data_IF_286678209961
#
_entry.id   IF_286678209961
#
_cell.length_a   1.000
_cell.length_b   1.000
_cell.length_c   1.000
_cell.angle_alpha   90.00
_cell.angle_beta   90.00
_cell.angle_gamma   90.00
#
_symmetry.space_group_name_H-M   'P 1'
#
loop_
_entity.id
_entity.type
_entity.pdbx_description
1 polymer ?
#
# COMPACT_ATOMS: atom_id res chain seq x y z
N UNK A 1 7.21 -52.75 -23.07
CA UNK A 1 6.24 -52.30 -21.60
C UNK A 1 6.78 -51.58 -20.85
N UNK A 2 6.09 -50.11 -20.75
CA UNK A 2 5.13 -48.93 -21.77
C UNK A 2 5.38 -47.97 -20.67
N UNK A 3 5.42 -46.90 -22.15
CA UNK A 3 5.56 -45.49 -21.77
C UNK A 3 3.95 -44.82 -21.30
N UNK A 4 3.81 -44.40 -20.54
CA UNK A 4 2.55 -43.51 -20.24
C UNK A 4 2.80 -42.17 -19.78
N UNK A 5 3.18 -41.59 -21.33
CA UNK A 5 3.21 -40.09 -21.33
C UNK A 5 1.75 -39.49 -21.67
N UNK A 6 1.34 -38.85 -19.94
CA UNK A 6 -0.26 -38.14 -20.08
C UNK A 6 -0.27 -37.23 -20.78
N UNK A 7 -1.10 -36.90 -22.25
CA UNK A 7 -1.22 -35.37 -22.33
C UNK A 7 -1.58 -34.51 -21.91
N UNK A 8 -1.79 -33.36 -21.57
CA UNK A 8 -2.22 -32.17 -21.51
C UNK A 8 -3.05 -31.52 -22.04
N UNK A 9 -4.25 -31.76 -22.39
CA UNK A 9 -5.47 -30.79 -23.04
C UNK A 9 -5.62 -29.80 -22.22
N UNK A 10 -5.13 -28.60 -22.85
CA UNK A 10 -5.40 -26.99 -22.61
C UNK A 10 -6.59 -26.58 -23.49
N UNK A 11 -7.63 -26.42 -23.01
CA UNK A 11 -8.85 -25.87 -23.46
C UNK A 11 -9.08 -24.39 -22.96
N UNK A 12 -9.03 -23.75 -23.37
CA UNK A 12 -8.86 -22.00 -23.67
C UNK A 12 -10.44 -21.70 -24.09
N UNK A 13 -11.13 -21.21 -23.23
CA UNK A 13 -12.47 -20.79 -23.73
C UNK A 13 -12.18 -19.53 -23.65
N UNK A 14 -12.49 -18.27 -24.40
CA UNK A 14 -12.43 -17.19 -24.97
C UNK A 14 -13.64 -16.79 -25.28
N UNK A 15 -14.14 -15.89 -23.90
CA UNK A 15 -15.44 -15.27 -23.90
C UNK A 15 -15.49 -13.94 -24.70
N UNK A 16 -15.89 -13.71 -26.09
CA UNK A 16 -16.54 -12.62 -26.21
C UNK A 16 -16.85 -10.94 -25.74
N UNK A 17 -16.42 -10.21 -26.42
CA UNK A 17 -16.34 -8.73 -26.66
C UNK A 17 -17.96 -8.77 -27.23
N UNK A 18 -18.68 -7.74 -27.10
CA UNK A 18 -19.69 -7.00 -26.87
C UNK A 18 -20.08 -5.85 -27.00
N UNK A 19 -20.24 -4.77 -28.13
CA UNK A 19 -20.16 -3.16 -26.90
C UNK A 19 -21.10 -2.70 -27.71
N UNK A 20 -21.08 -1.67 -27.95
CA UNK A 20 -21.94 -0.29 -28.85
C UNK A 20 -22.74 0.78 -27.96
N UNK A 21 -22.71 2.34 -27.74
CA UNK A 21 -23.51 3.29 -27.83
C UNK A 21 -23.15 4.46 -27.08
N UNK A 22 -23.21 5.32 -27.22
CA UNK A 22 -23.42 6.10 -28.56
C UNK A 22 -23.36 7.77 -27.96
N UNK A 23 -22.77 8.37 -28.74
CA UNK A 23 -22.45 10.49 -28.83
C UNK A 23 -22.83 11.24 -28.12
N UNK A 24 -21.58 12.70 -28.35
CA UNK A 24 -22.09 13.58 -28.49
C UNK A 24 -22.18 14.77 -27.05
N UNK A 25 -21.19 15.42 -26.46
CA UNK A 25 -21.67 17.18 -27.00
C UNK A 25 -20.51 17.47 -26.37
N UNK A 26 -19.75 18.77 -27.47
CA UNK A 26 -18.89 19.92 -26.99
C UNK A 26 -19.69 21.27 -26.28
N UNK A 27 -18.84 21.48 -25.56
CA UNK A 27 -18.92 22.99 -25.07
C UNK A 27 -17.55 23.47 -24.63
N UNK A 28 -17.29 24.31 -25.43
CA UNK A 28 -15.39 25.22 -25.33
C UNK A 28 -16.22 26.69 -24.77
N UNK A 29 -15.62 27.03 -23.32
CA UNK A 29 -15.02 28.26 -23.62
C UNK A 29 -13.71 28.80 -22.82
N UNK A 30 -12.65 29.56 -22.95
CA UNK A 30 -12.18 30.22 -23.74
C UNK A 30 -11.70 31.33 -22.57
N UNK A 31 -10.41 31.51 -22.43
CA UNK A 31 -9.06 32.67 -21.71
C UNK A 31 -9.38 33.51 -21.41
N UNK A 32 -8.79 33.52 -20.00
CA UNK A 32 -7.68 34.86 -19.93
C UNK A 32 -8.04 35.80 -18.60
N UNK A 33 -7.02 36.28 -17.82
CA UNK A 33 -6.12 36.78 -17.74
C UNK A 33 -5.79 37.80 -16.32
N UNK A 34 -4.68 36.94 -15.87
CA UNK A 34 -3.46 38.11 -15.07
C UNK A 34 -3.72 38.44 -14.11
N UNK A 35 -2.72 38.35 -12.44
CA UNK A 35 -2.76 38.65 -11.07
C UNK A 35 -2.65 40.29 -11.18
N UNK A 36 -3.04 41.09 -9.63
CA UNK A 36 -1.76 41.19 -8.98
C UNK A 36 -1.40 41.11 -7.61
N UNK A 37 -0.21 41.34 -7.00
CA UNK A 37 0.62 40.90 -6.01
C UNK A 37 0.84 41.64 -4.98
N UNK A 38 0.72 41.06 -3.82
CA UNK A 38 1.14 41.60 -2.22
C UNK A 38 1.00 40.82 -1.85
N UNK A 39 1.98 40.69 -0.16
CA UNK A 39 3.16 41.34 0.49
C UNK A 39 3.53 40.11 1.60
N UNK A 40 4.94 40.16 1.85
CA UNK A 40 5.33 38.85 2.33
C UNK A 40 4.77 38.69 3.76
N UNK A 41 4.41 37.39 4.10
CA UNK A 41 4.77 37.66 5.83
C UNK A 41 5.67 35.71 5.87
N UNK A 42 6.84 35.28 6.55
CA UNK A 42 6.98 34.06 6.85
C UNK A 42 6.44 32.71 6.69
N UNK A 43 6.53 31.84 5.52
CA UNK A 43 5.49 30.66 5.57
C UNK A 43 5.66 29.89 6.90
N UNK A 44 4.47 30.46 7.19
CA UNK A 44 4.27 29.38 8.31
C UNK A 44 3.79 27.99 7.18
N UNK A 45 4.21 26.75 7.37
CA UNK A 45 3.61 25.71 7.26
C UNK A 45 2.27 25.70 6.17
N UNK A 46 2.20 25.79 4.85
CA UNK A 46 0.74 25.12 4.66
C UNK A 46 0.62 23.87 4.41
N UNK A 47 -0.03 23.23 5.62
CA UNK A 47 -0.18 21.94 5.47
C UNK A 47 -1.51 21.87 4.55
N UNK A 48 -1.12 21.58 3.03
CA UNK A 48 -2.69 21.12 2.55
C UNK A 48 -2.89 19.77 2.95
N UNK A 49 -4.07 19.93 3.46
CA UNK A 49 -4.55 18.70 4.02
C UNK A 49 -4.89 17.64 2.68
N UNK A 50 -4.90 16.18 3.08
CA UNK A 50 -5.28 15.15 2.30
C UNK A 50 -7.19 15.85 2.08
N UNK A 51 -7.52 15.42 0.83
CA UNK A 51 -8.83 15.06 -0.19
C UNK A 51 -9.56 14.96 1.22
N UNK A 52 -10.65 15.55 1.50
CA UNK A 52 -11.95 15.39 3.13
C UNK A 52 -12.20 13.68 3.37
N UNK A 53 -11.97 13.06 1.83
CA UNK A 53 -12.12 11.20 1.98
C UNK A 53 -11.99 10.42 3.03
N UNK A 54 -10.61 10.93 3.40
CA UNK A 54 -9.62 10.04 4.74
C UNK A 54 -9.52 10.87 5.83
N UNK A 55 -9.49 11.91 6.31
CA UNK A 55 -9.76 12.71 7.18
C UNK A 55 -9.72 12.22 8.62
N UNK A 56 -10.37 10.73 8.74
CA UNK A 56 -10.80 9.94 9.49
C UNK A 56 -9.80 9.49 9.70
N UNK A 57 -8.90 8.87 8.69
CA UNK A 57 -7.92 7.44 9.28
C UNK A 57 -6.74 7.88 9.88
N UNK A 58 -5.54 7.51 10.67
CA UNK A 58 -4.63 7.87 11.12
C UNK A 58 -3.94 8.32 10.68
N UNK A 59 -2.96 9.39 10.38
CA UNK A 59 -2.02 10.04 9.30
C UNK A 59 -0.75 9.92 10.38
N UNK A 60 0.22 9.93 9.91
CA UNK A 60 1.68 10.19 10.05
C UNK A 60 2.31 11.70 10.05
N UNK A 61 2.26 13.13 10.01
CA UNK A 61 3.47 13.74 10.02
C UNK A 61 4.90 13.60 10.02
N UNK A 62 5.83 13.60 9.49
CA UNK A 62 6.76 13.54 9.57
C UNK A 62 7.15 12.29 9.79
N UNK A 63 8.46 11.63 10.35
CA UNK A 63 9.48 10.50 10.66
C UNK A 63 8.66 9.95 12.05
N UNK A 64 8.73 8.53 12.52
CA UNK A 64 8.85 7.62 13.61
C UNK A 64 9.89 6.64 13.20
N UNK A 65 10.26 6.24 14.47
CA UNK A 65 11.20 5.05 14.74
C UNK A 65 10.24 3.47 15.22
N UNK A 66 10.28 3.04 14.80
CA UNK A 66 9.59 1.41 15.18
C UNK A 66 10.31 0.46 15.54
N UNK A 67 9.97 -0.11 16.76
CA UNK A 67 11.15 -1.15 16.85
C UNK A 67 10.53 -2.71 16.98
N UNK A 68 10.67 -3.44 16.03
CA UNK A 68 10.26 -4.61 15.59
C UNK A 68 10.45 -5.45 16.47
N UNK A 69 10.53 -6.20 17.48
CA UNK A 69 11.47 -7.86 17.98
C UNK A 69 10.89 -8.72 17.63
N UNK A 70 11.86 -9.60 17.01
CA UNK A 70 11.63 -10.67 16.43
C UNK A 70 12.69 -11.60 17.61
N UNK A 71 11.68 -12.65 18.29
CA UNK A 71 12.53 -13.84 18.96
C UNK A 71 13.64 -12.68 20.11
N UNK A 72 13.48 -11.50 20.49
CA UNK A 72 14.23 -10.56 21.40
C UNK A 72 15.00 -10.18 20.45
N UNK A 73 15.16 -10.25 19.65
CA UNK A 73 16.58 -9.58 18.44
C UNK A 73 15.42 -8.35 18.04
N UNK A 74 16.18 -6.61 18.12
CA UNK A 74 15.13 -5.94 17.83
C UNK A 74 15.35 -5.73 16.17
N UNK A 75 14.49 -4.88 15.95
CA UNK A 75 14.80 -4.23 14.42
C UNK A 75 14.49 -3.25 14.12
N UNK A 76 14.96 -1.90 13.94
CA UNK A 76 14.42 -0.99 14.00
C UNK A 76 13.79 -0.49 12.65
N UNK A 77 13.33 -0.15 12.26
CA UNK A 77 12.54 0.72 11.08
C UNK A 77 11.58 2.27 11.35
N UNK A 78 12.46 3.06 10.19
CA UNK A 78 11.90 3.95 9.90
C UNK A 78 10.81 4.04 8.99
N UNK A 79 9.76 4.83 9.84
CA UNK A 79 8.11 5.12 9.26
C UNK A 79 8.42 6.60 8.57
N UNK A 80 8.17 6.93 6.81
CA UNK A 80 7.89 7.67 6.67
C UNK A 80 6.21 7.90 6.52
N UNK A 81 6.30 9.40 7.15
CA UNK A 81 5.07 9.66 7.11
C UNK A 81 4.94 10.98 6.07
N UNK A 82 5.87 11.78 5.77
CA UNK A 82 6.13 13.13 4.77
C UNK A 82 6.22 12.11 3.47
N UNK A 83 5.77 11.13 2.93
CA UNK A 83 5.70 10.26 1.59
C UNK A 83 4.99 9.51 1.75
N UNK A 84 4.55 8.98 2.73
CA UNK A 84 3.18 8.11 3.29
C UNK A 84 2.35 8.01 3.80
N UNK A 85 1.84 9.53 4.35
CA UNK A 85 1.43 9.97 5.60
C UNK A 85 0.04 8.91 6.33
N UNK A 86 -0.95 8.10 5.29
CA UNK A 86 -1.94 7.79 5.99
C UNK A 86 -1.27 6.18 6.03
N UNK A 87 -0.75 5.76 5.10
CA UNK A 87 -0.38 4.34 4.99
C UNK A 87 1.30 3.86 6.28
N UNK A 88 2.16 5.16 6.92
CA UNK A 88 2.71 5.27 7.90
C UNK A 88 1.63 5.31 9.59
N UNK A 89 0.90 6.29 9.24
CA UNK A 89 -0.21 6.72 10.01
C UNK A 89 -1.12 5.59 10.82
N UNK A 90 -1.63 4.60 9.75
CA UNK A 90 -2.12 3.34 10.15
C UNK A 90 -1.44 2.40 10.97
N UNK A 91 0.18 2.21 9.96
CA UNK A 91 1.02 1.27 11.16
C UNK A 91 1.20 2.00 12.22
N UNK A 92 1.65 2.83 12.46
CA UNK A 92 1.92 3.67 13.84
C UNK A 92 0.77 3.45 14.84
N UNK A 93 -0.61 3.99 14.51
CA UNK A 93 -1.40 3.72 15.10
C UNK A 93 -1.70 2.18 15.84
N UNK A 94 -1.88 1.02 14.73
CA UNK A 94 -1.66 0.15 14.88
C UNK A 94 -0.27 -0.45 16.19
N UNK A 95 0.92 -0.05 15.92
CA UNK A 95 1.95 -0.39 17.01
C UNK A 95 1.50 -0.20 18.13
N UNK A 96 1.18 1.62 18.06
CA UNK A 96 0.23 2.11 19.54
C UNK A 96 -0.52 1.18 20.13
N UNK A 97 -1.64 0.61 19.71
CA UNK A 97 -2.92 -0.02 19.64
C UNK A 97 -2.21 -1.53 20.08
N UNK A 98 -1.05 -2.12 19.97
CA UNK A 98 -0.27 -3.14 20.47
C UNK A 98 -1.09 -4.52 19.27
N UNK A 99 -1.26 -4.15 18.51
CA UNK A 99 -1.97 -5.30 17.60
C UNK A 99 -0.43 -6.28 16.90
N UNK A 100 0.34 -5.73 16.40
CA UNK A 100 1.13 -6.61 16.47
C UNK A 100 1.82 -7.19 16.94
N UNK A 101 1.21 -6.99 18.37
CA UNK A 101 2.38 -8.05 19.57
C UNK A 101 1.29 -9.32 19.56
N UNK A 102 2.80 -10.20 19.66
CA UNK A 102 2.33 -12.07 19.43
C UNK A 102 2.00 -12.44 17.99
N UNK A 103 2.13 -10.84 16.94
CA UNK A 103 1.69 -11.89 15.67
C UNK A 103 3.01 -12.45 15.15
N UNK A 104 2.80 -13.36 14.53
CA UNK A 104 3.53 -13.90 13.66
C UNK A 104 3.66 -13.51 12.25
N UNK A 105 5.38 -13.66 11.32
CA UNK A 105 5.45 -13.79 10.15
C UNK A 105 4.97 -15.31 9.46
N UNK A 106 3.91 -14.99 9.03
CA UNK A 106 2.98 -16.21 8.03
C UNK A 106 3.38 -16.39 6.74
N UNK A 107 4.31 -15.91 6.11
CA UNK A 107 4.63 -16.25 4.47
C UNK A 107 6.33 -15.30 4.98
N UNK A 108 7.02 -16.28 4.45
CA UNK A 108 8.61 -15.76 4.20
C UNK A 108 9.10 -16.31 3.05
N UNK A 109 9.47 -15.86 2.26
CA UNK A 109 10.10 -16.39 0.65
C UNK A 109 11.61 -15.83 0.77
N UNK A 110 12.26 -17.00 0.64
CA UNK A 110 13.69 -16.52 0.27
C UNK A 110 14.34 -17.18 -0.43
N UNK A 111 13.87 -18.64 -1.26
CA UNK A 111 14.31 -18.99 -2.24
C UNK A 111 13.10 -19.65 -3.22
N UNK A 112 13.73 -19.92 -4.48
CA UNK A 112 15.03 -19.84 -5.57
C UNK A 112 15.36 -18.29 -5.04
N UNK A 113 14.76 -17.27 -5.17
CA UNK A 113 15.10 -15.77 -5.21
C UNK A 113 14.34 -15.06 -3.98
N UNK A 114 15.03 -14.50 -3.45
CA UNK A 114 14.72 -13.73 -1.87
C UNK A 114 13.35 -12.94 -2.72
N UNK A 115 12.09 -12.60 -1.89
CA UNK A 115 10.78 -11.81 -2.41
C UNK A 115 11.18 -10.97 -1.14
N UNK A 116 10.13 -11.63 -0.21
CA UNK A 116 9.22 -11.14 0.88
C UNK A 116 9.30 -11.96 1.77
N UNK A 117 9.47 -10.94 3.28
CA UNK A 117 8.70 -11.89 4.85
C UNK A 117 7.35 -10.58 5.20
N UNK A 118 6.41 -11.43 4.97
CA UNK A 118 5.65 -11.18 5.10
C UNK A 118 4.59 -11.20 6.41
N UNK A 119 3.86 -10.19 7.39
CA UNK A 119 3.51 -10.56 9.04
C UNK A 119 2.53 -9.54 8.68
N UNK A 120 1.84 -9.09 10.05
CA UNK A 120 0.89 -8.61 10.43
C UNK A 120 -1.05 -8.72 9.98
N UNK A 121 -0.63 -9.42 9.83
CA UNK A 121 -2.48 -10.82 10.09
C UNK A 121 -2.80 -10.99 11.51
N UNK A 122 -3.63 -10.33 12.04
CA UNK A 122 -4.20 -10.42 13.42
C UNK A 122 -4.93 -11.52 13.60
N UNK A 123 -5.34 -12.75 13.28
CA UNK A 123 -5.70 -14.37 13.18
C UNK A 123 -4.42 -14.93 13.30
N UNK A 124 -3.12 -14.41 13.56
CA UNK A 124 -1.53 -15.15 12.81
C UNK A 124 -1.65 -15.56 14.99
N UNK A 125 -2.68 -14.44 15.41
CA UNK A 125 -2.26 -14.56 17.40
C UNK A 125 -3.36 -16.08 17.65
N UNK A 126 -3.32 -16.40 17.18
CA UNK A 126 -4.36 -17.86 17.86
C UNK A 126 -3.98 -18.53 16.73
N UNK A 127 -2.88 -19.31 17.69
CA UNK A 127 -2.18 -20.68 16.95
C UNK A 127 -3.43 -21.82 16.28
N UNK A 128 -4.03 -21.93 16.85
CA UNK A 128 -5.29 -22.74 15.96
C UNK A 128 -5.70 -22.27 14.58
N UNK A 129 -5.55 -20.80 14.16
CA UNK A 129 -5.53 -20.77 12.81
C UNK A 129 -5.29 -21.36 11.83
N UNK A 130 -6.26 -22.49 10.71
CA UNK A 130 -4.89 -23.17 9.81
C UNK A 130 -4.26 -22.21 8.98
N UNK A 131 -2.70 -23.15 8.91
CA UNK A 131 -1.98 -21.89 8.32
C UNK A 131 -2.44 -21.18 6.72
N UNK A 132 -3.16 -21.96 6.02
CA UNK A 132 -3.69 -21.82 4.73
C UNK A 132 -4.99 -20.80 4.79
N UNK A 133 -5.34 -20.30 6.05
CA UNK A 133 -6.36 -18.82 6.24
C UNK A 133 -5.47 -17.82 6.97
N UNK A 134 -4.33 -17.60 6.76
CA UNK A 134 -3.24 -16.59 7.39
C UNK A 134 -2.84 -16.16 5.99
N UNK A 135 -2.80 -14.97 6.09
CA UNK A 135 -2.43 -14.13 4.75
C UNK A 135 -4.49 -13.37 4.81
N UNK A 136 -5.38 -13.97 4.97
CA UNK A 136 -6.66 -13.27 4.88
C UNK A 136 -7.36 -12.13 6.22
N UNK A 137 -6.31 -11.90 6.70
CA UNK A 137 -6.74 -11.15 8.05
C UNK A 137 -6.55 -9.47 7.85
N UNK A 138 -7.84 -8.91 8.37
CA UNK A 138 -7.40 -7.33 8.66
C UNK A 138 -7.61 -6.84 9.85
N UNK A 139 -7.28 -5.64 10.23
CA UNK A 139 -7.90 -5.38 11.36
C UNK A 139 -9.38 -4.57 11.45
N UNK A 140 -9.67 -5.17 12.80
CA UNK A 140 -11.02 -5.01 12.82
C UNK A 140 -11.14 -3.81 13.71
N UNK A 141 -11.69 -2.79 13.31
CA UNK A 141 -11.95 -1.15 14.28
C UNK A 141 -13.13 -1.48 15.08
N UNK A 142 -12.51 -1.31 16.77
CA UNK A 142 -13.67 -1.34 17.48
C UNK A 142 -14.86 -0.85 17.57
N UNK A 143 -14.51 0.61 16.82
CA UNK A 143 -15.97 1.32 17.28
C UNK A 143 -16.55 1.09 15.64
N UNK A 144 -16.58 0.54 14.72
CA UNK A 144 -17.61 0.00 13.45
C UNK A 144 -17.65 -1.35 13.66
N UNK A 145 -16.65 -1.93 14.35
CA UNK A 145 -16.77 -4.01 14.05
C UNK A 145 -16.63 -4.42 12.87
N UNK A 146 -16.35 -3.06 11.71
CA UNK A 146 -16.10 -3.55 10.20
C UNK A 146 -14.15 -3.52 9.72
N UNK A 147 -13.60 -4.13 9.20
CA UNK A 147 -12.00 -4.14 8.74
C UNK A 147 -12.05 -2.32 8.64
N UNK A 148 -11.21 -1.94 9.00
CA UNK A 148 -10.36 -0.55 8.61
C UNK A 148 -9.55 -1.07 7.23
N UNK A 149 -9.57 -0.59 6.31
CA UNK A 149 -9.04 -0.42 4.83
C UNK A 149 -8.61 1.23 5.10
N UNK A 150 -7.53 1.11 3.96
CA UNK A 150 -6.73 2.52 3.86
C UNK A 150 -6.45 2.66 1.80
N UNK A 151 -6.60 3.59 1.66
CA UNK A 151 -6.13 3.57 0.44
C UNK A 151 -4.98 3.10 -0.40
N UNK A 152 -4.72 2.82 -1.12
CA UNK A 152 -3.35 3.13 -2.04
C UNK A 152 -2.61 4.52 -2.05
N UNK A 153 -1.71 4.04 -1.70
CA UNK A 153 -1.20 5.93 -1.22
C UNK A 153 0.41 6.09 -1.77
N UNK A 154 0.76 6.48 -2.97
CA UNK A 154 2.14 6.88 -3.58
C UNK A 154 2.09 8.26 -3.68
N UNK A 155 3.34 8.54 -3.88
CA UNK A 155 3.92 9.80 -3.87
C UNK A 155 4.82 9.76 -5.22
N UNK A 156 4.54 10.07 -6.12
CA UNK A 156 5.34 10.37 -7.39
C UNK A 156 6.63 11.01 -7.22
N UNK A 157 7.46 10.94 -7.35
CA UNK A 157 9.02 11.45 -7.22
C UNK A 157 8.95 12.85 -7.75
N UNK A 158 9.27 13.78 -7.29
CA UNK A 158 9.31 15.55 -7.36
C UNK A 158 7.54 15.81 -7.12
N UNK A 159 6.53 14.90 -7.06
CA UNK A 159 5.44 15.51 -6.81
C UNK A 159 5.21 15.93 -5.18
N UNK A 160 4.18 16.70 -5.05
CA UNK A 160 4.09 17.74 -3.56
C UNK A 160 3.30 16.14 -2.53
N UNK A 161 2.20 16.12 -3.44
CA UNK A 161 1.25 14.67 -2.78
C UNK A 161 1.29 13.22 -3.32
N UNK A 162 0.90 12.30 -2.43
CA UNK A 162 0.75 11.32 -3.12
C UNK A 162 -0.86 11.33 -3.92
N UNK A 163 -0.72 10.34 -4.39
CA UNK A 163 -1.97 10.04 -5.34
C UNK A 163 -2.36 8.63 -4.54
N UNK A 164 -3.98 8.95 -4.17
CA UNK A 164 -4.60 7.41 -3.48
C UNK A 164 -5.71 6.66 -4.66
N UNK A 165 -5.76 5.72 -4.07
CA UNK A 165 -6.96 4.61 -4.54
C UNK A 165 -6.49 3.85 -6.13
N UNK A 166 -5.50 4.49 -6.55
CA UNK A 166 -4.84 4.21 -7.69
C UNK A 166 -2.98 4.08 -7.86
N UNK A 167 -2.44 2.90 -9.10
CA UNK A 167 -1.49 2.50 -9.26
C UNK A 167 -1.11 3.75 -9.85
N UNK A 168 0.75 3.77 -9.94
CA UNK A 168 0.70 4.75 -11.10
C UNK A 168 0.42 4.87 -12.48
N UNK A 169 0.40 3.61 -12.99
CA UNK A 169 -0.04 2.78 -14.24
C UNK A 169 -1.40 3.69 -14.50
N UNK A 170 -2.53 3.16 -13.57
CA UNK A 170 -4.04 3.85 -13.44
C UNK A 170 -3.94 5.50 -14.06
N UNK A 171 -3.46 5.97 -12.94
CA UNK A 171 -3.15 7.45 -12.57
C UNK A 171 -2.42 8.05 -14.19
N UNK A 172 -2.32 7.30 -14.66
CA UNK A 172 -1.22 7.24 -16.02
C UNK A 172 -0.11 8.59 -15.99
N UNK A 173 0.48 7.97 -14.42
CA UNK A 173 1.87 8.77 -14.27
C UNK A 173 3.09 8.46 -14.57
N UNK A 174 3.80 8.78 -15.31
CA UNK A 174 5.29 8.24 -16.05
C UNK A 174 6.30 8.42 -14.83
N UNK A 175 6.75 8.51 -13.74
CA UNK A 175 7.39 8.51 -12.11
C UNK A 175 7.68 7.39 -11.54
N UNK A 176 8.44 7.53 -11.08
CA UNK A 176 9.11 6.64 -9.57
C UNK A 176 8.01 7.08 -9.19
N UNK A 177 8.00 5.79 -7.91
CA UNK A 177 7.55 6.13 -6.64
C UNK A 177 8.70 7.10 -6.09
N UNK A 178 8.58 7.73 -5.10
CA UNK A 178 9.54 8.25 -4.19
C UNK A 178 10.00 7.55 -2.95
N UNK A 179 9.11 6.44 -2.93
CA UNK A 179 9.47 5.30 -1.71
C UNK A 179 9.51 3.88 -2.58
N UNK A 180 11.03 3.57 -2.91
CA UNK A 180 10.63 2.01 -3.69
C UNK A 180 11.34 1.13 -3.41
N UNK A 181 10.71 0.26 -3.65
CA UNK A 181 11.06 -1.39 -3.09
C UNK A 181 12.87 -1.90 -3.31
N UNK A 182 13.25 -1.26 -2.53
CA UNK A 182 14.76 -1.56 -2.42
C UNK A 182 14.78 -2.67 -1.37
N UNK A 183 16.13 -3.33 -1.07
CA UNK A 183 16.02 -4.32 -0.26
C UNK A 183 16.07 -4.17 1.30
N UNK A 184 15.20 -4.27 2.47
CA UNK A 184 14.88 -3.46 3.93
C UNK A 184 13.61 -2.50 3.83
N UNK A 185 13.64 -2.46 2.75
CA UNK A 185 11.91 -1.55 2.22
C UNK A 185 10.53 -2.42 2.92
N UNK A 186 9.77 -1.30 3.78
CA UNK A 186 8.85 -1.94 4.29
C UNK A 186 7.39 -1.40 3.67
N UNK A 187 6.59 -2.26 3.23
CA UNK A 187 5.52 -1.84 2.27
C UNK A 187 4.05 -2.33 3.00
N UNK A 188 2.99 -2.23 2.38
CA UNK A 188 1.90 -2.45 3.09
C UNK A 188 1.21 -3.17 2.06
N UNK A 189 0.91 -4.53 2.83
CA UNK A 189 0.18 -5.73 1.82
C UNK A 189 -1.20 -5.24 1.68
N UNK A 190 -2.03 -5.49 0.44
CA UNK A 190 -3.24 -5.72 -0.12
C UNK A 190 -4.11 -6.91 -0.60
N UNK A 191 -4.74 -6.51 -0.86
CA UNK A 191 -5.96 -8.03 -1.72
C UNK A 191 -5.78 -7.50 -3.15
N UNK A 192 -6.73 -7.37 -4.13
CA UNK A 192 -6.29 -7.32 -5.40
C UNK A 192 -6.82 -5.53 -5.30
N UNK A 193 -8.36 -5.45 -4.50
CA UNK A 193 -8.47 -4.21 -4.78
C UNK A 193 -7.71 -2.65 -4.32
N UNK A 194 -6.94 -1.81 -5.17
CA UNK A 194 -6.40 -0.98 -4.49
C UNK A 194 -6.20 -0.55 -3.06
N UNK A 195 -7.88 -0.07 -2.40
CA UNK A 195 -7.86 0.43 -1.12
C UNK A 195 -8.38 -1.35 -0.48
N UNK A 196 -7.26 -2.05 -0.13
CA UNK A 196 -7.56 -3.13 0.35
C UNK A 196 -6.58 -3.32 1.67
N UNK A 197 -5.72 -2.26 1.57
CA UNK A 197 -4.73 -2.86 2.66
C UNK A 197 -5.09 -2.31 3.97
N UNK A 198 -4.85 -3.07 5.33
CA UNK A 198 -5.39 -2.92 6.20
C UNK A 198 -4.00 -3.06 7.54
N UNK A 199 -4.02 -4.19 7.97
CA UNK A 199 -2.98 -4.14 9.23
C UNK A 199 -1.60 -5.21 8.33
N UNK A 200 -2.09 -6.02 7.49
CA UNK A 200 -0.97 -6.57 7.38
C UNK A 200 0.32 -5.59 6.65
N UNK A 201 1.63 -6.42 6.59
CA UNK A 201 2.80 -5.44 5.91
C UNK A 201 3.53 -6.69 5.21
N UNK A 202 4.91 -6.11 4.47
CA UNK A 202 5.87 -7.28 3.88
C UNK A 202 7.34 -6.34 4.23
N UNK A 203 8.10 -6.90 4.85
CA UNK A 203 9.74 -6.21 4.24
C UNK A 203 10.38 -6.77 3.18
N UNK A 204 10.64 -6.59 2.12
CA UNK A 204 11.91 -6.61 0.95
C UNK A 204 12.84 -7.01 1.19
N UNK A 205 13.28 -8.79 0.67
CA UNK A 205 14.50 -9.43 0.96
C UNK A 205 15.25 -9.07 -0.05
N UNK A 206 15.21 -8.22 -0.83
CA UNK A 206 16.02 -8.33 -2.39
C UNK A 206 15.07 -6.95 -2.61
N UNK A 207 15.90 -6.37 -3.84
CA UNK A 207 15.23 -5.09 -4.61
C UNK A 207 13.91 -5.64 -5.37
N UNK A 208 12.82 -5.15 -5.52
CA UNK A 208 11.49 -5.38 -6.10
C UNK A 208 11.21 -4.68 -6.81
N UNK A 209 11.84 -3.56 -8.00
CA UNK A 209 11.28 -2.65 -8.99
C UNK A 209 9.90 -2.85 -9.65
N UNK A 210 9.70 -4.21 -9.94
CA UNK A 210 8.58 -4.67 -10.60
C UNK A 210 7.37 -4.44 -9.35
N UNK A 211 6.82 -4.49 -7.89
CA UNK A 211 6.36 -4.34 -7.19
C UNK A 211 6.20 -1.88 -6.88
N UNK A 212 6.72 -1.42 -7.48
CA UNK A 212 7.10 0.00 -7.49
C UNK A 212 6.01 0.23 -8.28
N UNK A 213 5.56 1.91 -7.75
CA UNK A 213 3.99 1.91 -8.37
C UNK A 213 3.00 1.22 -8.07
N UNK A 214 2.96 -0.26 -7.35
CA UNK A 214 1.56 -0.90 -7.32
C UNK A 214 1.47 -1.22 -5.90
N UNK A 215 2.53 -0.73 -4.63
CA UNK A 215 2.47 -0.94 -3.53
C UNK A 215 2.76 -0.20 -2.91
N UNK A 216 2.30 0.67 -1.61
CA UNK A 216 2.60 1.30 -0.79
C UNK A 216 4.09 1.62 0.09
N UNK A 217 4.86 1.39 -0.15
CA UNK A 217 6.01 1.67 0.37
C UNK A 217 6.59 2.60 1.65
N UNK A 218 6.53 2.39 2.76
CA UNK A 218 5.97 3.96 3.80
C UNK A 218 7.34 3.53 5.06
N UNK A 219 8.56 3.08 4.61
CA UNK A 219 9.69 2.73 5.56
C UNK A 219 10.37 1.85 5.03
N UNK A 220 11.74 1.62 5.67
CA UNK A 220 13.25 1.01 5.54
C UNK A 220 13.24 0.83 7.02
#
# INVERSE_FOLDING_TARGET
MGLNTRLFTVTLATLIVLGLGACANSTQLDSGTAEPATDGTNPAAVAIAPDTAYSALPTLNGTATVELVVNGSPILIQVDGTNAPITAGNFVDLVNRGVYNGLVFHRVVRDPQPFVVQGGDPQSKDANVPAQQLGTGSFIDPDTQAPRYIPLEIKPTGADQPIYSQTLEEAKVNATPQLTHRRGAVAMARSQANDSASSQFYIALAELPFLDGNYAVFGY
#
